data_IF_828976967472
#
_entry.id   IF_828976967472
#
_cell.length_a   1.000
_cell.length_b   1.000
_cell.length_c   1.000
_cell.angle_alpha   90.00
_cell.angle_beta   90.00
_cell.angle_gamma   90.00
#
_symmetry.space_group_name_H-M   'P 1'
#
loop_
_entity.id
_entity.type
_entity.pdbx_description
1 polymer ?
#
# COMPACT_ATOMS: atom_id res chain seq x y z
N UNK A 1 -8.87 -7.42 25.10
CA UNK A 1 -9.69 -7.43 24.15
C UNK A 1 -10.82 -6.30 24.31
N UNK A 2 -11.63 -5.11 23.91
CA UNK A 2 -12.63 -4.56 24.40
C UNK A 2 -14.04 -4.93 23.08
N UNK A 3 -15.12 -5.11 23.96
CA UNK A 3 -16.60 -5.11 23.06
C UNK A 3 -16.71 -3.98 22.91
N UNK A 4 -17.37 -2.98 21.88
CA UNK A 4 -18.24 -1.99 21.65
C UNK A 4 -19.04 -2.25 20.70
N UNK A 5 -20.32 -1.50 21.18
CA UNK A 5 -21.59 -1.37 20.25
C UNK A 5 -21.46 0.26 19.49
N UNK A 6 -21.36 0.09 17.97
CA UNK A 6 -21.05 1.21 17.17
C UNK A 6 -22.38 1.32 16.67
N UNK A 7 -23.75 1.57 17.05
CA UNK A 7 -24.73 2.01 16.16
C UNK A 7 -25.26 0.47 16.42
N UNK A 8 -25.55 -0.14 14.79
CA UNK A 8 -26.13 -1.79 14.66
C UNK A 8 -25.09 -2.54 14.62
N UNK A 9 -24.08 -2.27 14.97
CA UNK A 9 -23.25 -3.43 14.88
C UNK A 9 -21.86 -3.79 16.20
N UNK A 10 -22.10 -4.78 16.52
CA UNK A 10 -21.23 -4.91 17.70
C UNK A 10 -19.66 -5.06 17.71
N UNK A 11 -18.71 -4.45 17.85
CA UNK A 11 -17.39 -4.88 17.33
C UNK A 11 -16.82 -5.42 18.78
N UNK A 12 -15.94 -6.66 18.57
CA UNK A 12 -14.92 -7.09 19.15
C UNK A 12 -13.54 -6.66 18.69
N UNK A 13 -12.59 -5.82 19.56
CA UNK A 13 -11.32 -5.35 19.05
C UNK A 13 -10.40 -6.10 19.62
N UNK A 14 -9.50 -6.76 18.86
CA UNK A 14 -8.36 -7.80 19.95
C UNK A 14 -7.31 -6.58 19.75
N UNK A 15 -6.86 -6.28 20.90
CA UNK A 15 -5.10 -5.22 20.80
C UNK A 15 -4.25 -6.62 20.77
N UNK A 16 -4.01 -6.68 19.64
CA UNK A 16 -2.84 -7.76 19.46
C UNK A 16 -1.30 -6.50 19.77
N UNK A 17 -0.13 -6.82 20.56
CA UNK A 17 0.92 -6.06 20.89
C UNK A 17 1.57 -6.27 19.77
N UNK A 18 1.47 -5.73 18.08
CA UNK A 18 2.16 -5.72 17.23
C UNK A 18 3.32 -5.00 17.63
N UNK A 19 4.80 -5.56 17.36
CA UNK A 19 5.82 -4.42 18.07
C UNK A 19 5.76 -3.01 17.29
N UNK A 20 5.77 -2.26 18.12
CA UNK A 20 5.67 -1.10 17.82
C UNK A 20 6.91 -0.14 16.95
N UNK A 21 6.84 -0.11 15.64
CA UNK A 21 7.59 0.16 14.87
C UNK A 21 8.07 1.28 14.69
N UNK A 22 7.49 2.42 15.00
CA UNK A 22 7.76 4.14 15.13
C UNK A 22 6.13 4.17 15.77
N UNK A 23 6.56 5.63 16.56
CA UNK A 23 5.20 6.32 16.57
C UNK A 23 5.62 7.70 16.38
N UNK A 24 4.74 7.84 15.52
CA UNK A 24 4.45 9.77 15.02
C UNK A 24 3.82 10.49 15.63
N UNK A 25 4.28 11.62 16.40
CA UNK A 25 3.33 12.21 17.19
C UNK A 25 3.25 13.80 16.24
N UNK A 26 1.76 13.78 15.55
CA UNK A 26 1.26 15.28 15.33
C UNK A 26 0.61 16.27 16.09
N UNK A 27 1.49 17.37 16.06
CA UNK A 27 0.90 18.45 17.06
C UNK A 27 0.21 19.41 16.76
N UNK A 28 -1.55 19.62 15.86
CA UNK A 28 -2.32 20.12 15.04
C UNK A 28 -2.57 21.15 16.52
N UNK A 29 -2.35 22.24 16.24
CA UNK A 29 -2.97 23.97 16.61
C UNK A 29 -4.48 24.25 15.80
N UNK A 30 -5.74 23.96 16.71
CA UNK A 30 -6.69 24.92 15.69
C UNK A 30 -6.72 26.55 15.69
N UNK A 31 -7.10 26.98 15.05
CA UNK A 31 -7.29 28.90 14.92
C UNK A 31 -7.32 29.57 16.03
N UNK A 32 -8.29 29.01 17.44
CA UNK A 32 -8.25 28.87 18.71
C UNK A 32 -7.11 29.00 20.11
N UNK A 33 -6.13 27.79 19.41
CA UNK A 33 -5.32 27.92 20.24
C UNK A 33 -5.29 26.58 20.61
N UNK A 34 -6.01 26.30 20.20
CA UNK A 34 -6.08 24.57 21.35
C UNK A 34 -5.35 23.50 20.58
N UNK A 35 -4.57 22.71 21.30
CA UNK A 35 -3.05 22.16 20.71
C UNK A 35 -3.86 20.50 21.01
N UNK A 36 -4.43 20.16 19.65
CA UNK A 36 -4.51 18.49 19.58
C UNK A 36 -3.24 17.50 19.48
N UNK A 37 -2.81 17.37 20.14
CA UNK A 37 -1.63 16.00 20.10
C UNK A 37 -2.11 14.79 19.48
N UNK A 38 -2.02 14.63 18.26
CA UNK A 38 -2.74 13.12 17.65
C UNK A 38 -1.27 12.02 18.01
N UNK A 39 -0.99 11.29 18.09
CA UNK A 39 -0.23 9.54 18.07
C UNK A 39 -0.69 8.82 17.43
N UNK A 40 0.27 8.50 16.33
CA UNK A 40 -0.04 7.72 15.36
C UNK A 40 0.83 6.84 15.40
N UNK A 41 0.33 5.54 15.68
CA UNK A 41 1.72 4.17 15.88
C UNK A 41 0.98 3.52 14.91
N UNK A 42 2.45 3.15 14.74
CA UNK A 42 3.02 2.25 13.19
C UNK A 42 3.62 0.89 13.98
N UNK A 43 3.23 -0.51 13.42
CA UNK A 43 3.55 -1.56 13.28
C UNK A 43 5.01 -2.50 12.55
N UNK A 44 5.52 -2.95 12.93
CA UNK A 44 6.51 -4.13 12.28
C UNK A 44 5.16 -5.17 12.06
N UNK A 45 5.01 -5.54 10.39
CA UNK A 45 4.65 -6.76 10.30
C UNK A 45 5.08 -7.69 11.09
N UNK A 46 4.04 -8.48 11.11
CA UNK A 46 4.40 -10.22 11.92
C UNK A 46 4.98 -11.23 11.23
N UNK A 47 5.52 -10.66 9.97
CA UNK A 47 6.04 -11.55 8.88
C UNK A 47 7.53 -10.90 8.44
N UNK A 48 7.84 -10.93 8.89
CA UNK A 48 9.29 -10.35 8.58
C UNK A 48 9.80 -9.61 7.57
N UNK A 49 8.58 -8.65 7.23
CA UNK A 49 8.44 -7.52 6.53
C UNK A 49 8.76 -5.89 7.14
N UNK A 50 9.87 -6.05 6.15
CA UNK A 50 10.07 -3.91 6.37
C UNK A 50 9.12 -2.82 6.13
N UNK A 51 7.95 -3.70 5.40
CA UNK A 51 6.63 -3.10 4.93
C UNK A 51 6.29 -2.19 6.35
N UNK A 52 5.79 -0.46 6.43
CA UNK A 52 5.09 0.05 7.99
C UNK A 52 3.72 0.01 7.77
N UNK A 53 2.95 -0.70 8.65
CA UNK A 53 1.80 -0.20 8.19
C UNK A 53 0.77 0.81 9.55
N UNK A 54 0.19 1.69 8.38
CA UNK A 54 -0.42 2.52 9.73
C UNK A 54 -1.69 1.23 10.94
N UNK A 55 -2.16 1.47 11.59
CA UNK A 55 -2.76 0.61 12.84
C UNK A 55 -4.20 1.31 11.74
N UNK A 56 -4.60 -0.55 11.40
CA UNK A 56 -5.64 -0.48 11.09
C UNK A 56 -6.42 -1.26 12.04
N UNK A 57 -7.28 -1.11 13.64
CA UNK A 57 -7.04 -2.39 14.47
C UNK A 57 -7.97 -2.97 14.05
N UNK A 58 -7.30 -4.10 14.44
CA UNK A 58 -7.91 -5.56 14.10
C UNK A 58 -9.08 -5.94 15.11
N UNK A 59 -10.77 -6.16 14.47
CA UNK A 59 -11.82 -6.00 14.69
C UNK A 59 -12.93 -7.35 14.67
N UNK A 60 -13.21 -7.95 14.68
CA UNK A 60 -14.04 -8.55 14.62
C UNK A 60 -15.74 -7.47 14.75
N UNK A 61 -16.76 -7.72 13.47
CA UNK A 61 -18.04 -6.92 13.52
C UNK A 61 -18.63 -8.21 13.37
N UNK A 62 -20.39 -8.34 14.16
CA UNK A 62 -21.45 -9.09 14.29
C UNK A 62 -22.33 -7.36 14.03
N UNK A 63 -23.65 -8.02 13.20
CA UNK A 63 -24.78 -7.23 13.17
C UNK A 63 -25.65 -7.32 14.87
N UNK A 64 -25.36 -6.30 15.53
CA UNK A 64 -26.34 -6.19 16.69
C UNK A 64 -27.43 -6.44 16.94
N UNK A 65 -28.38 -6.88 15.30
CA UNK A 65 -29.69 -7.49 15.28
C UNK A 65 -30.01 -8.78 15.72
N UNK A 66 -28.56 -9.57 15.86
CA UNK A 66 -28.30 -10.73 15.68
C UNK A 66 -28.10 -11.67 16.82
N UNK A 67 -26.54 -10.55 17.59
CA UNK A 67 -26.46 -10.76 19.38
C UNK A 67 -26.04 -9.36 19.81
N UNK A 68 -26.65 -9.16 20.91
CA UNK A 68 -26.53 -8.06 22.02
C UNK A 68 -24.60 -8.05 22.38
N UNK A 69 -24.86 -6.90 22.79
CA UNK A 69 -23.35 -6.75 23.25
C UNK A 69 -22.77 -7.29 24.59
N UNK A 70 -24.19 -7.36 25.64
CA UNK A 70 -23.71 -8.32 26.81
C UNK A 70 -23.53 -9.76 26.13
N UNK A 71 -23.92 -10.45 25.75
CA UNK A 71 -24.42 -11.55 25.13
C UNK A 71 -22.67 -11.87 24.60
N UNK A 72 -22.17 -11.16 23.82
CA UNK A 72 -21.11 -11.17 23.05
C UNK A 72 -20.08 -10.59 23.67
N UNK A 73 -19.90 -9.94 24.73
CA UNK A 73 -18.90 -9.67 25.72
C UNK A 73 -19.07 -10.93 26.94
N UNK A 74 -20.22 -11.55 27.30
CA UNK A 74 -19.97 -12.39 28.45
C UNK A 74 -19.47 -13.85 27.16
N UNK A 75 -20.21 -13.92 25.88
CA UNK A 75 -18.88 -15.30 25.02
C UNK A 75 -17.79 -15.05 25.35
N UNK A 76 -17.39 -13.63 24.60
CA UNK A 76 -15.59 -13.35 24.53
C UNK A 76 -14.50 -13.59 25.89
N UNK A 77 -15.52 -13.03 26.81
CA UNK A 77 -14.93 -13.26 28.43
C UNK A 77 -15.02 -14.90 28.19
N UNK A 78 -16.06 -16.06 28.61
CA UNK A 78 -15.49 -17.24 28.45
C UNK A 78 -14.83 -17.44 28.02
N UNK A 79 -14.98 -17.63 26.50
CA UNK A 79 -14.09 -18.06 25.50
C UNK A 79 -12.34 -17.93 26.14
N UNK A 80 -12.69 -16.31 26.09
CA UNK A 80 -11.06 -16.05 26.27
C UNK A 80 -10.49 -17.19 28.19
N UNK A 81 -11.08 -16.83 28.70
CA UNK A 81 -10.56 -17.89 29.93
C UNK A 81 -10.76 -19.32 30.08
N UNK A 82 -11.39 -19.65 29.14
CA UNK A 82 -10.88 -21.26 28.68
C UNK A 82 -10.14 -22.08 28.02
N UNK A 83 -9.44 -20.52 27.35
CA UNK A 83 -8.41 -20.61 26.23
C UNK A 83 -6.90 -20.93 27.18
N UNK A 84 -6.40 -22.19 26.82
CA UNK A 84 -4.81 -22.19 27.23
C UNK A 84 -3.80 -22.56 26.65
N UNK A 85 -2.78 -21.52 26.55
CA UNK A 85 -2.00 -21.99 25.62
C UNK A 85 -0.88 -22.32 25.44
N UNK A 86 -1.20 -23.62 26.90
CA UNK A 86 -0.18 -24.40 27.43
C UNK A 86 0.40 -25.84 26.20
N UNK A 87 -0.50 -25.94 25.55
CA UNK A 87 -0.29 -27.21 24.74
C UNK A 87 0.86 -27.13 23.32
N UNK A 88 1.05 -25.73 23.22
CA UNK A 88 1.71 -25.96 22.23
C UNK A 88 3.38 -26.43 22.20
N UNK A 89 3.74 -26.75 21.59
CA UNK A 89 5.60 -27.85 21.30
C UNK A 89 6.34 -26.54 21.86
N UNK A 90 7.20 -26.90 22.83
CA UNK A 90 8.43 -26.07 23.47
C UNK A 90 8.39 -24.88 22.04
N UNK A 91 9.21 -25.71 21.08
CA UNK A 91 10.03 -24.48 19.76
C UNK A 91 9.21 -23.95 19.15
N UNK A 92 7.71 -24.42 19.31
CA UNK A 92 6.63 -23.21 18.60
C UNK A 92 6.20 -21.84 19.98
N UNK A 93 6.59 -22.00 21.01
CA UNK A 93 6.25 -21.29 22.16
C UNK A 93 7.28 -19.76 22.03
N UNK A 94 8.25 -19.61 21.60
CA UNK A 94 9.55 -18.68 20.96
C UNK A 94 9.01 -17.97 19.72
N UNK A 95 8.74 -17.02 19.85
CA UNK A 95 8.94 -15.96 18.67
C UNK A 95 10.07 -15.71 17.67
N UNK A 96 10.08 -15.78 15.92
CA UNK A 96 11.08 -15.77 15.36
C UNK A 96 11.64 -14.41 16.06
N UNK A 97 13.18 -14.97 16.42
CA UNK A 97 14.27 -13.73 16.88
C UNK A 97 14.27 -13.72 18.25
N UNK A 98 13.13 -14.72 19.35
CA UNK A 98 14.02 -14.61 20.65
C UNK A 98 15.24 -15.34 20.72
N UNK A 99 15.43 -15.90 20.25
CA UNK A 99 17.14 -16.70 20.59
C UNK A 99 17.82 -15.39 20.09
N UNK A 100 17.76 -14.56 18.80
CA UNK A 100 18.79 -13.63 18.87
C UNK A 100 18.40 -12.31 19.73
N UNK A 101 17.83 -11.94 20.28
CA UNK A 101 17.49 -11.26 21.41
C UNK A 101 17.97 -11.27 22.78
N UNK A 102 17.88 -12.73 23.11
CA UNK A 102 18.34 -12.93 24.34
C UNK A 102 20.00 -13.63 24.09
N UNK A 103 20.31 -14.14 23.04
CA UNK A 103 21.63 -13.58 22.48
C UNK A 103 22.73 -12.70 22.70
N UNK A 104 21.55 -11.40 22.09
CA UNK A 104 22.34 -9.82 22.67
C UNK A 104 22.04 -9.90 24.27
N UNK A 105 21.06 -10.25 24.79
CA UNK A 105 21.34 -9.97 26.79
C UNK A 105 22.01 -10.52 26.88
N UNK A 106 22.55 -12.27 26.68
CA UNK A 106 23.59 -12.98 27.36
C UNK A 106 24.80 -11.96 26.91
N UNK A 107 25.30 -11.86 25.53
CA UNK A 107 26.09 -10.98 24.95
C UNK A 107 26.59 -9.57 26.08
N UNK A 108 25.70 -9.27 26.60
CA UNK A 108 25.51 -7.43 27.31
C UNK A 108 26.46 -8.43 28.83
N UNK A 109 25.38 -8.98 29.40
CA UNK A 109 25.71 -9.90 30.40
C UNK A 109 26.73 -10.21 30.58
N UNK A 110 27.62 -10.86 29.54
CA UNK A 110 29.10 -11.95 29.81
C UNK A 110 30.14 -10.34 29.37
N UNK A 111 29.76 -9.39 28.54
CA UNK A 111 30.87 -8.25 28.48
C UNK A 111 31.08 -7.10 29.57
N UNK A 112 29.29 -7.16 30.16
CA UNK A 112 29.66 -6.31 31.65
C UNK A 112 30.50 -7.10 32.59
N UNK A 113 30.75 -8.77 32.78
CA UNK A 113 31.23 -9.19 33.33
C UNK A 113 32.41 -9.88 33.52
N UNK A 114 32.84 -9.53 32.32
CA UNK A 114 34.49 -9.16 31.65
C UNK A 114 35.14 -7.81 32.37
N UNK A 115 33.93 -6.90 31.83
CA UNK A 115 34.96 -5.17 32.44
C UNK A 115 35.04 -5.38 33.54
N UNK A 116 33.91 -5.95 34.58
CA UNK A 116 33.84 -6.00 35.75
C UNK A 116 35.06 -6.97 36.45
N UNK A 117 35.26 -7.71 35.85
CA UNK A 117 36.20 -8.36 36.84
C UNK A 117 37.65 -7.86 36.49
N UNK A 118 37.97 -7.36 35.02
CA UNK A 118 39.46 -6.40 35.04
C UNK A 118 38.94 -5.23 35.71
N UNK A 119 37.89 -4.76 35.96
CA UNK A 119 38.01 -3.97 37.37
C UNK A 119 38.35 -4.03 38.70
N UNK A 120 37.51 -4.97 39.10
CA UNK A 120 38.44 -5.72 40.24
C UNK A 120 39.36 -6.21 40.39
N UNK A 121 40.13 -6.45 39.26
CA UNK A 121 41.77 -6.75 39.53
C UNK A 121 42.75 -5.60 39.10
N UNK A 122 42.38 -4.69 38.60
CA UNK A 122 43.23 -3.20 38.22
C UNK A 122 43.13 -2.74 39.65
N UNK A 123 41.93 -2.48 40.00
CA UNK A 123 42.05 -1.58 41.45
C UNK A 123 42.53 -1.50 42.47
N UNK A 124 42.84 -3.16 43.08
CA UNK A 124 43.91 -3.37 43.90
C UNK A 124 45.49 -3.36 43.46
N UNK A 125 45.54 -3.82 42.33
CA UNK A 125 47.17 -3.81 41.82
C UNK A 125 47.00 -2.16 41.75
N UNK A 126 46.67 -1.02 41.05
CA UNK A 126 46.35 0.09 41.25
C UNK A 126 46.88 0.89 42.70
N UNK A 127 46.38 0.31 43.75
CA UNK A 127 46.41 0.84 45.56
C UNK A 127 47.63 0.24 45.85
N UNK A 128 48.29 -0.73 45.48
CA UNK A 128 49.51 -1.12 45.50
C UNK A 128 50.70 -0.04 45.00
N UNK A 129 50.33 0.12 43.90
CA UNK A 129 51.63 1.38 43.32
C UNK A 129 51.20 2.63 44.43
N UNK A 130 50.38 2.55 44.57
CA UNK A 130 50.16 4.28 45.27
C UNK A 130 50.54 4.13 46.47
N UNK A 131 50.40 3.11 47.10
CA UNK A 131 51.54 2.69 48.87
C UNK A 131 52.94 2.37 48.10
N UNK A 132 53.17 1.89 47.28
CA UNK A 132 54.61 1.61 47.14
C UNK A 132 55.27 2.95 46.52
N UNK A 133 54.91 3.64 45.42
CA UNK A 133 55.32 4.58 44.77
C UNK A 133 54.87 6.52 44.62
N UNK A 134 54.17 6.62 46.05
CA UNK A 134 53.42 7.61 46.30
C UNK A 134 52.94 8.75 44.86
N UNK A 135 52.86 8.19 43.62
CA UNK A 135 51.40 8.43 42.86
C UNK A 135 50.38 8.81 43.50
N UNK A 136 49.96 10.22 43.28
CA UNK A 136 48.36 10.05 43.38
C UNK A 136 47.81 10.43 42.69
N UNK A 137 46.52 8.99 42.30
CA UNK A 137 45.88 8.86 41.17
C UNK A 137 45.09 9.32 41.15
N UNK A 138 44.48 9.90 39.78
CA UNK A 138 43.22 10.96 39.59
C UNK A 138 42.46 9.66 39.23
N UNK A 139 41.36 9.94 39.89
CA UNK A 139 39.76 9.42 39.29
C UNK A 139 39.38 9.34 38.07
N UNK A 140 39.66 10.20 37.50
CA UNK A 140 39.14 10.64 35.85
C UNK A 140 40.34 9.96 35.22
N UNK A 141 41.12 8.98 35.28
CA UNK A 141 42.02 8.57 34.33
C UNK A 141 40.87 7.24 33.04
N UNK A 142 41.76 7.16 32.42
CA UNK A 142 41.21 6.76 31.21
C UNK A 142 40.79 5.04 31.43
N UNK A 143 42.37 4.58 32.44
CA UNK A 143 42.37 3.26 32.71
C UNK A 143 41.13 2.97 33.46
N UNK A 144 40.09 3.54 34.37
CA UNK A 144 38.93 3.29 35.30
C UNK A 144 37.71 4.02 34.19
N UNK A 145 37.91 4.58 33.62
CA UNK A 145 36.66 5.30 32.94
C UNK A 145 36.41 4.18 31.62
N UNK A 146 37.14 3.50 31.21
CA UNK A 146 37.24 2.59 29.81
C UNK A 146 36.29 1.37 30.09
N UNK A 147 36.75 0.92 31.59
CA UNK A 147 35.71 -0.32 32.05
C UNK A 147 34.70 -0.01 32.37
N UNK A 148 34.64 0.90 33.11
CA UNK A 148 33.21 1.59 33.52
C UNK A 148 32.43 1.87 32.63
N UNK A 149 32.93 2.16 31.41
CA UNK A 149 31.42 2.44 30.15
C UNK A 149 30.85 1.60 30.09
N UNK A 150 32.78 0.79 29.64
CA UNK A 150 32.07 -1.02 28.99
C UNK A 150 31.24 -1.97 29.70
N UNK A 151 31.17 -0.86 31.70
CA UNK A 151 30.27 -2.14 32.08
C UNK A 151 28.80 -1.30 31.94
N UNK A 152 28.90 0.03 31.94
CA UNK A 152 27.32 0.84 31.59
C UNK A 152 26.64 0.23 30.12
N UNK A 153 27.66 -0.08 28.68
CA UNK A 153 27.35 -0.49 27.60
C UNK A 153 26.88 -1.63 27.72
N UNK A 154 27.30 -2.17 28.12
CA UNK A 154 27.05 -3.53 28.95
C UNK A 154 25.87 -4.51 29.35
N UNK A 155 25.33 -3.41 30.32
CA UNK A 155 23.92 -3.39 30.85
C UNK A 155 23.03 -2.71 30.26
N UNK A 156 23.26 -1.68 29.73
CA UNK A 156 22.53 -1.50 28.41
C UNK A 156 22.02 -2.03 27.56
N UNK A 157 22.91 -2.93 26.64
CA UNK A 157 22.68 -3.24 26.03
C UNK A 157 21.73 -4.79 26.31
N UNK A 158 22.01 -5.49 27.96
CA UNK A 158 21.83 -6.53 28.34
C UNK A 158 19.81 -6.16 28.75
N UNK A 159 19.61 -5.01 29.50
CA UNK A 159 18.30 -4.31 29.33
C UNK A 159 17.58 -4.38 27.85
N UNK A 160 18.37 -3.75 26.95
CA UNK A 160 17.36 -3.75 25.51
C UNK A 160 17.34 -4.86 25.25
N UNK A 161 18.34 -5.83 24.66
CA UNK A 161 18.00 -7.65 24.40
C UNK A 161 16.37 -8.14 25.87
N UNK A 162 16.71 -7.62 27.05
CA UNK A 162 15.68 -8.43 27.59
C UNK A 162 14.27 -7.68 27.76
N UNK A 163 14.38 -6.57 27.27
CA UNK A 163 12.91 -6.12 26.96
C UNK A 163 12.59 -6.27 25.89
N UNK A 164 13.33 -6.26 24.57
CA UNK A 164 13.09 -6.55 23.55
C UNK A 164 12.44 -8.26 23.87
N UNK A 165 13.32 -9.13 24.26
CA UNK A 165 12.37 -10.74 24.92
C UNK A 165 11.79 -10.55 25.14
N UNK A 166 11.52 -9.75 26.39
CA UNK A 166 10.18 -9.70 27.22
C UNK A 166 8.76 -9.28 26.38
N UNK A 167 9.03 -8.58 25.38
CA UNK A 167 7.83 -8.14 24.60
C UNK A 167 7.26 -9.62 23.51
N UNK A 168 8.67 -9.89 23.33
CA UNK A 168 8.47 -10.76 22.23
C UNK A 168 7.88 -12.44 22.94
N UNK A 169 7.56 -12.07 23.93
CA UNK A 169 7.20 -12.97 25.22
C UNK A 169 5.44 -13.66 25.14
N UNK A 170 5.01 -12.95 24.22
CA UNK A 170 3.43 -13.36 23.38
C UNK A 170 4.23 -13.61 22.33
N UNK A 171 4.04 -14.94 21.85
CA UNK A 171 3.97 -15.59 20.26
C UNK A 171 3.22 -15.15 19.38
N UNK A 172 3.38 -15.04 18.31
CA UNK A 172 2.06 -14.31 17.46
C UNK A 172 1.21 -15.24 17.37
N UNK A 173 1.59 -16.51 17.07
CA UNK A 173 0.51 -17.87 16.87
C UNK A 173 -0.26 -18.01 18.05
N UNK A 174 -0.54 -17.69 19.30
CA UNK A 174 -1.32 -17.27 20.19
C UNK A 174 -2.02 -15.82 20.11
N UNK A 175 -1.81 -15.07 19.63
CA UNK A 175 -3.25 -13.65 18.57
C UNK A 175 -3.61 -14.52 17.39
N UNK A 176 -3.16 -15.25 17.15
CA UNK A 176 -3.92 -15.79 15.46
C UNK A 176 -5.02 -17.08 16.60
N UNK A 177 -4.49 -18.07 16.95
CA UNK A 177 -5.25 -18.92 17.86
C UNK A 177 -6.37 -18.55 18.23
N UNK A 178 -6.24 -17.19 19.37
CA UNK A 178 -7.28 -16.61 20.08
C UNK A 178 -8.12 -15.41 18.83
N UNK A 179 -7.55 -15.14 17.81
CA UNK A 179 -8.09 -14.67 16.45
C UNK A 179 -9.31 -16.17 16.50
N UNK A 180 -8.71 -16.77 15.62
CA UNK A 180 -9.89 -18.33 15.36
C UNK A 180 -10.61 -18.91 16.13
N UNK A 181 -10.49 -18.58 17.52
CA UNK A 181 -11.06 -19.13 18.43
C UNK A 181 -12.09 -18.29 18.41
N UNK A 182 -11.76 -16.95 18.71
CA UNK A 182 -13.06 -15.79 18.65
C UNK A 182 -13.72 -15.73 17.54
N UNK A 183 -13.43 -15.79 16.32
CA UNK A 183 -14.21 -16.06 14.74
C UNK A 183 -15.21 -16.98 14.89
N UNK A 184 -14.19 -18.60 15.69
CA UNK A 184 -15.22 -19.63 15.84
C UNK A 184 -16.70 -19.79 16.92
N UNK A 185 -16.31 -19.06 17.86
CA UNK A 185 -17.13 -18.40 18.84
C UNK A 185 -18.50 -17.69 18.50
N UNK A 186 -17.94 -16.45 17.72
CA UNK A 186 -18.75 -15.67 17.23
C UNK A 186 -19.86 -15.88 15.67
N UNK A 187 -19.19 -17.13 15.28
CA UNK A 187 -20.04 -17.66 13.99
C UNK A 187 -20.87 -18.88 14.69
N UNK A 188 -20.76 -19.68 16.10
CA UNK A 188 -21.31 -20.50 16.32
C UNK A 188 -22.40 -19.66 17.17
N UNK A 189 -22.53 -18.57 17.90
CA UNK A 189 -23.80 -17.66 18.31
C UNK A 189 -24.57 -16.73 17.17
N UNK A 190 -24.00 -16.60 16.48
CA UNK A 190 -24.15 -16.03 15.36
C UNK A 190 -25.34 -16.55 14.13
N UNK A 191 -24.91 -17.64 14.17
CA UNK A 191 -25.02 -18.32 13.28
C UNK A 191 -24.35 -17.91 11.78
N UNK A 192 -24.02 -16.85 11.66
CA UNK A 192 -23.15 -16.49 10.50
C UNK A 192 -21.31 -16.19 10.84
N UNK A 193 -20.91 -15.84 9.79
CA UNK A 193 -19.31 -15.32 9.66
C UNK A 193 -19.16 -13.87 10.17
N UNK A 194 -18.40 -13.84 11.53
CA UNK A 194 -18.50 -12.14 11.48
C UNK A 194 -17.56 -11.53 10.32
N UNK A 195 -17.64 -10.60 10.45
CA UNK A 195 -17.15 -9.41 9.65
C UNK A 195 -15.45 -9.02 9.81
N UNK A 196 -14.44 -9.21 9.52
CA UNK A 196 -12.91 -9.10 9.74
C UNK A 196 -12.80 -7.51 9.20
N UNK A 197 -11.50 -7.13 9.68
CA UNK A 197 -11.03 -6.04 9.48
C UNK A 197 -9.74 -6.30 8.78
N UNK A 198 -9.43 -7.33 8.90
CA UNK A 198 -8.06 -8.17 7.94
C UNK A 198 -7.59 -8.04 7.01
N UNK A 199 -6.62 -7.55 5.93
CA UNK A 199 -6.88 -7.49 4.80
C UNK A 199 -6.55 -9.15 4.35
N UNK A 200 -5.93 -10.04 5.11
CA UNK A 200 -5.55 -11.71 4.68
C UNK A 200 -6.80 -12.05 4.60
N UNK A 201 -7.75 -11.79 6.06
CA UNK A 201 -8.89 -12.10 5.88
C UNK A 201 -9.74 -12.23 4.81
N UNK A 202 -9.68 -10.97 4.73
CA UNK A 202 -10.29 -10.33 3.21
C UNK A 202 -10.08 -10.87 1.59
N UNK A 203 -8.95 -11.71 1.71
CA UNK A 203 -8.35 -11.84 0.55
C UNK A 203 -8.61 -13.37 0.38
N UNK A 204 -8.64 -14.14 1.97
CA UNK A 204 -9.04 -15.40 1.96
C UNK A 204 -10.56 -15.22 1.93
N UNK A 205 -10.93 -14.59 1.32
CA UNK A 205 -12.51 -14.86 1.10
C UNK A 205 -13.78 -14.47 1.96
N UNK A 206 -12.92 -14.31 3.70
CA UNK A 206 -14.04 -13.97 4.25
C UNK A 206 -14.84 -12.86 4.60
N UNK A 207 -16.19 -12.69 5.58
CA UNK A 207 -16.95 -11.38 5.34
C UNK A 207 -16.18 -10.44 5.60
N UNK A 208 -16.17 -9.08 4.95
CA UNK A 208 -15.43 -7.90 5.29
C UNK A 208 -16.07 -7.27 6.51
N UNK A 209 -15.10 -6.50 7.02
CA UNK A 209 -15.59 -5.62 8.06
C UNK A 209 -17.29 -4.53 7.57
N UNK A 210 -17.97 -4.87 8.59
CA UNK A 210 -19.04 -4.50 8.58
C UNK A 210 -19.17 -2.60 8.82
N UNK A 211 -18.38 -2.23 9.51
CA UNK A 211 -18.34 -0.91 9.34
C UNK A 211 -17.98 -0.27 8.12
N UNK A 212 -16.82 -0.52 7.64
CA UNK A 212 -16.20 -0.44 6.34
C UNK A 212 -17.39 -0.70 5.33
N UNK A 213 -17.69 -1.75 5.24
CA UNK A 213 -18.54 -2.70 4.28
C UNK A 213 -19.97 -3.03 4.76
N UNK A 214 -20.74 -1.87 5.24
CA UNK A 214 -21.99 -2.57 5.59
C UNK A 214 -23.23 -3.85 4.83
N UNK A 215 -22.91 -3.53 3.93
CA UNK A 215 -23.18 -5.39 3.30
C UNK A 215 -22.55 -6.00 2.58
N UNK A 216 -21.37 -6.00 3.43
CA UNK A 216 -19.96 -6.59 2.92
C UNK A 216 -20.95 -8.24 3.27
N UNK A 217 -20.54 -8.98 1.90
CA UNK A 217 -20.91 -10.79 2.29
C UNK A 217 -19.85 -11.02 1.75
N UNK A 218 -19.53 -13.05 2.18
CA UNK A 218 -18.82 -13.57 1.91
C UNK A 218 -18.26 -13.87 0.63
N UNK A 219 -17.00 -13.31 0.45
CA UNK A 219 -16.41 -13.45 -1.13
C UNK A 219 -15.92 -14.99 -1.53
N UNK A 220 -17.29 -15.50 -2.11
CA UNK A 220 -17.08 -16.99 -2.55
C UNK A 220 -15.38 -16.85 -3.74
N UNK A 221 -14.44 -17.55 -3.10
CA UNK A 221 -13.12 -17.95 -4.32
C UNK A 221 -13.86 -19.35 -5.17
N UNK A 222 -13.62 -18.51 -6.27
CA UNK A 222 -13.38 -19.57 -7.59
C UNK A 222 -12.30 -20.68 -7.60
N UNK A 223 -12.11 -21.55 -8.43
CA UNK A 223 -11.19 -22.57 -8.04
C UNK A 223 -10.46 -21.99 -9.51
N UNK A 224 -8.96 -21.62 -9.59
CA UNK A 224 -8.00 -21.17 -10.63
C UNK A 224 -7.88 -22.45 -11.65
N UNK A 225 -7.28 -22.18 -12.72
CA UNK A 225 -6.94 -23.61 -13.60
C UNK A 225 -6.22 -24.36 -13.07
N UNK A 226 -5.08 -24.13 -12.06
CA UNK A 226 -4.23 -24.96 -11.28
C UNK A 226 -4.92 -25.77 -10.41
N UNK A 227 -6.34 -25.80 -10.06
CA UNK A 227 -7.23 -26.11 -8.62
C UNK A 227 -6.91 -25.02 -7.20
N UNK A 228 -5.87 -23.80 -7.52
CA UNK A 228 -5.36 -23.41 -6.58
C UNK A 228 -7.15 -22.36 -6.20
N UNK A 229 -7.23 -21.69 -4.79
CA UNK A 229 -8.19 -21.02 -4.99
C UNK A 229 -7.99 -19.58 -5.30
N UNK A 230 -8.91 -19.39 -6.33
CA UNK A 230 -8.72 -17.62 -6.96
C UNK A 230 -8.76 -16.41 -5.68
N UNK A 231 -8.18 -15.35 -6.31
CA UNK A 231 -8.46 -14.10 -5.61
C UNK A 231 -9.58 -13.77 -5.27
N UNK A 232 -9.79 -13.03 -4.14
CA UNK A 232 -11.31 -12.66 -3.60
C UNK A 232 -11.52 -11.49 -4.77
N UNK A 233 -12.36 -11.39 -5.27
CA UNK A 233 -13.09 -10.35 -6.04
C UNK A 233 -14.09 -9.38 -5.46
N UNK A 234 -13.50 -7.84 -6.40
CA UNK A 234 -14.35 -6.56 -5.28
C UNK A 234 -15.88 -6.97 -5.62
N UNK A 235 -16.65 -6.75 -4.55
CA UNK A 235 -17.61 -6.73 -4.36
C UNK A 235 -18.93 -5.17 -4.94
N UNK A 236 -19.67 -5.23 -5.30
CA UNK A 236 -20.89 -4.17 -5.78
C UNK A 236 -20.05 -2.76 -4.63
N UNK A 237 -20.35 -3.32 -3.86
CA UNK A 237 -20.50 -1.86 -3.03
C UNK A 237 -18.77 -1.04 -3.22
N UNK A 238 -17.83 -2.06 -3.20
CA UNK A 238 -16.16 -1.26 -3.35
C UNK A 238 -15.95 -1.21 -5.17
N UNK A 239 -16.44 -1.92 -6.20
CA UNK A 239 -16.76 -1.23 -7.06
C UNK A 239 -17.40 0.30 -7.32
N UNK A 240 -18.32 0.32 -6.51
CA UNK A 240 -19.38 1.52 -7.22
C UNK A 240 -18.32 2.60 -6.20
N UNK A 241 -17.66 2.55 -5.18
CA UNK A 241 -16.95 3.28 -4.49
C UNK A 241 -15.95 3.94 -5.50
N UNK A 242 -15.18 2.55 -5.75
CA UNK A 242 -14.02 3.05 -6.81
C UNK A 242 -14.28 3.98 -7.57
N UNK A 243 -15.54 3.44 -8.36
CA UNK A 243 -15.80 4.34 -9.82
C UNK A 243 -16.59 5.91 -8.93
N UNK A 244 -16.97 6.24 -7.62
CA UNK A 244 -17.32 7.20 -6.96
C UNK A 244 -15.67 8.05 -6.70
N UNK A 245 -14.75 7.70 -6.43
CA UNK A 245 -13.00 7.88 -6.10
C UNK A 245 -12.63 8.69 -7.81
N UNK A 246 -12.83 7.27 -8.81
CA UNK A 246 -12.68 8.17 -10.28
C UNK A 246 -13.30 9.25 -10.62
N UNK A 247 -14.84 8.89 -9.97
CA UNK A 247 -15.36 10.57 -10.89
C UNK A 247 -14.98 11.66 -10.09
N UNK A 248 -15.26 11.86 -9.05
CA UNK A 248 -14.59 12.92 -8.34
C UNK A 248 -12.72 13.42 -8.79
N UNK A 249 -12.27 12.22 -8.91
CA UNK A 249 -10.85 12.70 -9.66
C UNK A 249 -11.25 12.99 -10.79
N UNK A 250 -11.89 12.55 -11.76
CA UNK A 250 -11.98 13.41 -13.33
C UNK A 250 -13.02 14.45 -12.66
N UNK A 251 -13.69 14.96 -12.26
CA UNK A 251 -14.02 16.46 -11.73
C UNK A 251 -12.96 17.21 -11.75
N UNK A 252 -12.33 17.02 -10.74
CA UNK A 252 -10.66 17.74 -9.79
C UNK A 252 -9.86 17.90 -11.28
N UNK A 253 -9.35 16.71 -11.84
CA UNK A 253 -8.78 16.95 -13.48
C UNK A 253 -9.36 17.71 -14.11
N UNK A 254 -10.66 18.09 -14.55
CA UNK A 254 -11.95 18.72 -15.31
C UNK A 254 -11.22 20.19 -15.03
N UNK A 255 -11.71 20.79 -13.64
CA UNK A 255 -11.00 21.68 -13.31
C UNK A 255 -10.08 22.03 -13.28
N UNK A 256 -9.32 21.48 -13.08
CA UNK A 256 -7.98 21.55 -12.74
C UNK A 256 -7.34 22.53 -14.58
N UNK A 257 -8.04 22.03 -15.57
CA UNK A 257 -8.00 21.67 -17.13
C UNK A 257 -8.66 23.35 -17.31
N UNK A 258 -9.60 23.32 -16.83
CA UNK A 258 -10.39 24.70 -17.29
C UNK A 258 -9.49 25.95 -16.53
N UNK A 259 -9.15 25.71 -15.45
CA UNK A 259 -8.24 26.85 -14.60
C UNK A 259 -7.34 27.00 -15.22
N UNK A 260 -6.33 26.22 -15.66
CA UNK A 260 -5.49 26.39 -16.94
C UNK A 260 -5.85 27.26 -18.05
N UNK A 261 -7.00 26.67 -18.47
CA UNK A 261 -7.16 27.29 -19.72
C UNK A 261 -7.42 28.43 -19.51
N UNK A 262 -8.18 28.31 -18.79
CA UNK A 262 -8.39 30.60 -18.46
C UNK A 262 -7.35 31.25 -17.88
N UNK A 263 -6.44 30.34 -17.87
CA UNK A 263 -5.36 31.46 -17.31
C UNK A 263 -4.64 31.76 -18.48
N UNK A 264 -4.40 30.43 -19.21
CA UNK A 264 -3.94 30.94 -20.32
C UNK A 264 -4.84 31.85 -21.29
N UNK A 265 -6.11 31.76 -21.36
CA UNK A 265 -7.13 32.62 -22.23
C UNK A 265 -6.54 34.35 -21.63
N UNK A 266 -6.50 34.43 -19.88
CA UNK A 266 -6.05 35.63 -19.29
C UNK A 266 -5.08 36.27 -20.07
N UNK A 267 -3.86 35.56 -19.61
CA UNK A 267 -2.96 36.00 -20.47
C UNK A 267 -2.26 36.14 -21.63
N UNK A 268 -3.17 35.27 -22.40
CA UNK A 268 -3.04 35.34 -23.95
C UNK A 268 -3.94 36.84 -24.39
N UNK A 269 -4.44 37.42 -23.60
CA UNK A 269 -5.31 38.83 -24.41
C UNK A 269 -4.06 39.83 -23.97
N UNK A 270 -2.84 39.79 -23.19
CA UNK A 270 -1.80 40.54 -22.88
C UNK A 270 -1.13 40.44 -23.91
N UNK A 271 -0.98 40.68 -24.88
CA UNK A 271 -0.48 41.43 -26.50
C UNK A 271 0.27 40.27 -27.62
N UNK A 272 -0.14 38.76 -27.25
CA UNK A 272 0.16 37.81 -28.75
C UNK A 272 -0.61 38.26 -29.69
N UNK A 273 -0.34 38.28 -30.78
CA UNK A 273 -0.93 37.99 -31.80
C UNK A 273 -1.38 36.72 -32.46
N UNK A 274 -2.30 35.96 -31.90
CA UNK A 274 -2.50 34.42 -32.44
C UNK A 274 -2.54 34.58 -34.08
N UNK A 275 -1.82 34.49 -35.09
CA UNK A 275 -2.06 33.98 -36.16
C UNK A 275 -2.72 32.43 -36.43
N UNK A 276 -3.68 32.35 -37.28
CA UNK A 276 -4.41 31.16 -37.86
C UNK A 276 -3.77 30.30 -37.29
N UNK A 277 -2.14 29.93 -37.67
CA UNK A 277 -2.05 28.67 -37.56
C UNK A 277 -0.66 28.46 -36.41
N UNK A 278 -0.56 29.21 -35.39
CA UNK A 278 -0.22 29.22 -34.06
C UNK A 278 -1.31 28.65 -33.25
N UNK A 279 -3.05 29.54 -33.46
CA UNK A 279 -4.12 29.11 -33.08
C UNK A 279 -4.13 27.55 -33.34
N UNK A 280 -4.41 26.65 -34.08
CA UNK A 280 -4.07 25.56 -34.74
C UNK A 280 -3.73 24.62 -34.11
N UNK A 281 -2.26 24.89 -33.79
CA UNK A 281 -0.97 24.23 -33.29
C UNK A 281 -1.10 23.94 -31.90
N UNK A 282 -1.64 25.08 -31.29
CA UNK A 282 -1.53 25.75 -29.89
C UNK A 282 -2.85 24.32 -29.33
N UNK A 283 -3.68 24.14 -30.23
CA UNK A 283 -5.24 23.79 -30.01
C UNK A 283 -5.31 22.04 -30.13
N UNK A 284 -4.08 21.88 -31.39
CA UNK A 284 -3.79 19.96 -31.21
C UNK A 284 -3.10 19.95 -29.91
N UNK A 285 -1.83 20.63 -29.33
CA UNK A 285 -1.38 20.46 -28.70
C UNK A 285 -1.55 19.93 -26.96
N UNK A 286 -2.83 21.24 -26.84
CA UNK A 286 -3.79 21.25 -25.72
C UNK A 286 -4.64 20.46 -25.87
N UNK A 287 -5.50 19.69 -26.81
CA UNK A 287 -5.96 18.97 -26.76
C UNK A 287 -5.45 17.28 -26.47
N UNK A 288 -3.64 16.95 -26.94
CA UNK A 288 -2.89 15.94 -26.81
C UNK A 288 -2.91 15.66 -25.06
N UNK A 289 -2.61 17.05 -24.56
CA UNK A 289 -2.08 17.18 -22.84
C UNK A 289 -3.90 16.73 -21.90
N UNK A 290 -4.33 17.45 -22.56
CA UNK A 290 -6.15 17.30 -21.99
C UNK A 290 -6.47 15.93 -21.79
N UNK A 291 -6.52 15.31 -23.12
CA UNK A 291 -6.44 14.07 -23.02
C UNK A 291 -5.60 13.38 -22.27
N UNK A 292 -4.46 13.12 -22.39
CA UNK A 292 -3.49 12.42 -21.18
C UNK A 292 -3.75 12.74 -19.88
N UNK A 293 -4.37 13.61 -19.74
CA UNK A 293 -4.46 14.44 -18.08
C UNK A 293 -5.94 13.58 -17.72
N UNK A 294 -6.88 12.99 -18.57
CA UNK A 294 -8.21 12.87 -18.39
C UNK A 294 -7.94 11.47 -18.43
N UNK A 295 -7.70 10.51 -19.40
CA UNK A 295 -7.68 9.13 -19.77
C UNK A 295 -7.28 8.33 -18.53
N UNK A 296 -6.53 8.08 -18.07
CA UNK A 296 -6.23 7.34 -16.58
C UNK A 296 -7.53 7.70 -15.87
N UNK A 297 -8.08 9.22 -15.50
CA UNK A 297 -9.09 9.49 -14.60
C UNK A 297 -10.22 8.74 -15.12
N UNK A 298 -10.59 8.53 -16.20
CA UNK A 298 -11.62 7.96 -16.69
C UNK A 298 -11.46 6.25 -16.74
N UNK A 299 -10.23 5.74 -17.29
CA UNK A 299 -10.43 4.56 -17.07
C UNK A 299 -10.40 4.21 -15.65
N UNK A 300 -10.15 5.26 -14.61
CA UNK A 300 -10.29 4.57 -12.81
C UNK A 300 -12.42 4.75 -12.85
N UNK A 301 -12.76 4.96 -13.58
CA UNK A 301 -14.54 5.53 -13.89
C UNK A 301 -14.40 3.77 -14.36
N UNK A 302 -14.46 2.94 -15.06
CA UNK A 302 -14.76 2.08 -15.92
C UNK A 302 -15.06 0.98 -14.86
N UNK A 303 -16.68 0.45 -14.70
CA UNK A 303 -16.94 -0.33 -14.19
C UNK A 303 -16.06 -1.69 -14.14
N UNK A 304 -15.55 -1.88 -15.59
CA UNK A 304 -15.48 -3.37 -15.74
C UNK A 304 -14.32 -3.75 -15.48
N UNK A 305 -13.16 -2.54 -15.47
CA UNK A 305 -11.98 -1.82 -15.05
C UNK A 305 -12.04 -2.44 -13.56
N UNK A 306 -12.79 -1.70 -12.58
CA UNK A 306 -12.81 -1.55 -11.32
C UNK A 306 -13.28 -3.06 -11.06
N UNK A 307 -14.12 -3.65 -11.83
CA UNK A 307 -14.24 -4.79 -11.20
C UNK A 307 -13.69 -5.84 -11.24
N UNK A 308 -12.69 -6.07 -12.17
CA UNK A 308 -11.32 -7.14 -12.47
C UNK A 308 -10.29 -6.36 -12.26
N UNK A 309 -9.28 -5.95 -11.12
CA UNK A 309 -8.38 -4.77 -10.97
C UNK A 309 -7.07 -5.64 -11.50
N UNK A 310 -6.37 -5.37 -11.60
CA UNK A 310 -4.69 -5.72 -12.33
C UNK A 310 -3.57 -6.17 -11.29
N UNK A 311 -4.16 -5.76 -10.21
CA UNK A 311 -3.34 -5.54 -8.67
C UNK A 311 -4.22 -5.81 -7.66
N UNK A 312 -3.96 -7.13 -7.09
CA UNK A 312 -4.83 -7.01 -5.33
C UNK A 312 -3.70 -6.36 -4.71
N UNK A 313 -3.98 -5.84 -3.63
CA UNK A 313 -3.57 -5.83 -2.52
C UNK A 313 -2.73 -7.23 -1.90
N UNK A 314 -1.63 -7.48 -1.44
CA UNK A 314 -0.81 -8.70 -1.25
C UNK A 314 -0.06 -8.19 0.00
N UNK A 315 0.37 -9.50 0.89
CA UNK A 315 0.56 -9.16 1.85
C UNK A 315 2.02 -8.26 2.24
N UNK A 316 2.81 -8.22 1.26
CA UNK A 316 3.97 -7.54 0.94
C UNK A 316 3.88 -6.62 0.13
N UNK A 317 3.36 -6.82 -1.10
CA UNK A 317 3.99 -6.42 -1.86
C UNK A 317 1.99 -6.24 -3.18
N UNK A 318 1.89 -4.96 -3.74
CA UNK A 318 0.65 -5.45 -4.38
C UNK A 318 1.19 -6.18 -5.29
N UNK A 319 0.80 -7.30 -5.73
CA UNK A 319 0.20 -8.90 -6.49
C UNK A 319 -0.50 -8.59 -7.84
N UNK A 320 0.65 -8.90 -9.00
CA UNK A 320 -0.19 -8.60 -10.08
C UNK A 320 -0.91 -9.59 -10.64
N UNK A 321 -2.26 -9.43 -10.82
CA UNK A 321 -2.81 -10.62 -11.32
C UNK A 321 -2.43 -11.54 -12.75
N UNK A 322 -1.96 -12.63 -12.85
CA UNK A 322 -1.82 -13.24 -14.34
C UNK A 322 -2.94 -14.22 -14.59
N UNK A 323 -2.79 -14.37 -15.92
CA UNK A 323 -4.23 -15.71 -16.29
C UNK A 323 -4.29 -16.62 -15.19
N UNK A 324 -3.44 -17.14 -14.69
CA UNK A 324 -3.39 -18.34 -13.98
C UNK A 324 -3.89 -18.17 -12.70
N UNK A 325 -4.07 -17.31 -11.91
CA UNK A 325 -4.33 -16.83 -11.18
C UNK A 325 -6.02 -16.35 -10.78
N UNK A 326 -6.18 -16.46 -11.80
CA UNK A 326 -7.54 -15.87 -12.00
C UNK A 326 -8.69 -17.56 -12.36
N UNK A 327 -9.75 -17.51 -11.44
CA UNK A 327 -10.93 -18.64 -11.35
C UNK A 327 -11.39 -18.43 -12.67
N UNK A 328 -11.91 -19.77 -12.83
CA UNK A 328 -12.72 -20.33 -13.85
C UNK A 328 -13.68 -19.63 -14.38
N UNK A 329 -14.65 -19.55 -13.28
CA UNK A 329 -16.02 -18.50 -13.73
C UNK A 329 -15.73 -17.02 -13.91
N UNK A 330 -14.59 -16.37 -13.62
CA UNK A 330 -14.66 -15.04 -13.74
C UNK A 330 -13.69 -14.48 -14.78
N UNK A 331 -12.94 -16.01 -15.10
CA UNK A 331 -12.13 -15.75 -16.46
C UNK A 331 -12.71 -15.09 -18.05
N UNK A 332 -14.05 -15.14 -18.40
CA UNK A 332 -13.80 -14.22 -19.55
C UNK A 332 -14.29 -13.18 -19.24
N UNK A 333 -14.63 -12.51 -18.36
CA UNK A 333 -14.53 -11.40 -17.21
C UNK A 333 -13.79 -10.37 -17.44
N UNK A 334 -12.53 -11.09 -16.81
CA UNK A 334 -11.23 -10.48 -16.80
C UNK A 334 -10.41 -10.63 -18.35
N UNK A 335 -10.67 -11.17 -18.87
CA UNK A 335 -10.33 -11.22 -20.77
C UNK A 335 -11.04 -9.88 -21.18
N UNK A 336 -12.28 -9.81 -21.06
CA UNK A 336 -13.11 -8.62 -21.46
C UNK A 336 -12.53 -7.55 -20.70
N UNK A 337 -12.14 -6.95 -19.89
CA UNK A 337 -11.06 -6.12 -18.68
C UNK A 337 -9.98 -5.65 -19.46
N UNK A 338 -9.13 -6.76 -19.78
CA UNK A 338 -8.16 -6.26 -20.39
C UNK A 338 -7.73 -6.27 -21.89
N UNK A 339 -8.75 -6.47 -22.83
CA UNK A 339 -9.20 -5.97 -23.79
C UNK A 339 -9.74 -4.80 -23.86
N UNK A 340 -10.68 -4.30 -22.94
CA UNK A 340 -11.16 -2.61 -22.33
C UNK A 340 -10.01 -2.02 -22.47
N UNK A 341 -8.90 -2.21 -21.54
CA UNK A 341 -8.03 -1.66 -20.88
C UNK A 341 -6.88 -1.61 -21.99
N UNK A 342 -6.76 -2.33 -23.12
CA UNK A 342 -5.98 -2.37 -24.01
C UNK A 342 -6.43 -1.30 -25.16
N UNK A 343 -7.89 -0.90 -25.60
CA UNK A 343 -8.28 -0.17 -25.96
C UNK A 343 -8.38 1.03 -25.61
N UNK A 344 -8.15 1.48 -24.24
CA UNK A 344 -8.31 2.52 -23.38
C UNK A 344 -6.64 3.41 -23.62
N UNK A 345 -5.62 2.24 -23.33
CA UNK A 345 -4.31 2.09 -23.71
C UNK A 345 -3.86 2.93 -25.02
N UNK A 346 -4.68 2.42 -26.32
CA UNK A 346 -4.55 2.23 -27.26
C UNK A 346 -5.52 4.38 -27.45
N UNK A 347 -6.36 4.46 -27.11
CA UNK A 347 -6.86 5.76 -26.68
C UNK A 347 -5.68 6.62 -26.42
N UNK A 348 -5.45 6.38 -25.11
CA UNK A 348 -4.39 7.57 -24.40
C UNK A 348 -2.96 7.24 -25.12
N UNK A 349 -2.42 6.04 -26.44
CA UNK A 349 -1.79 6.48 -27.36
C UNK A 349 -1.96 7.36 -28.00
N UNK A 350 -3.18 7.55 -29.04
CA UNK A 350 -3.32 8.36 -29.77
C UNK A 350 -3.02 10.05 -29.36
N UNK A 351 -3.56 10.32 -28.46
CA UNK A 351 -3.16 11.20 -27.56
C UNK A 351 -1.89 12.15 -27.28
N UNK A 352 -1.12 10.86 -26.86
CA UNK A 352 0.58 11.40 -26.55
C UNK A 352 0.80 11.80 -28.22
N UNK A 353 0.34 10.99 -29.60
CA UNK A 353 0.90 11.48 -30.73
C UNK A 353 0.19 12.71 -31.01
N UNK A 354 -0.72 13.30 -31.24
CA UNK A 354 -1.30 14.46 -30.81
C UNK A 354 -0.76 15.38 -30.15
N UNK A 355 -0.16 15.33 -28.93
CA UNK A 355 0.62 16.36 -28.10
C UNK A 355 1.87 16.57 -28.43
N UNK A 356 2.59 15.26 -29.28
CA UNK A 356 4.02 15.47 -30.03
C UNK A 356 3.69 16.33 -30.62
N UNK A 357 3.12 15.60 -31.47
CA UNK A 357 2.39 16.63 -33.68
C UNK A 357 2.63 18.28 -33.30
N UNK A 358 1.58 19.01 -32.11
CA UNK A 358 0.92 20.04 -31.64
C UNK A 358 2.90 20.56 -31.15
N UNK A 359 3.51 19.64 -29.90
CA UNK A 359 4.49 20.39 -29.78
C UNK A 359 5.71 20.50 -30.32
N UNK A 360 5.61 19.68 -31.91
CA UNK A 360 7.09 19.79 -32.83
C UNK A 360 6.28 21.15 -33.60
N UNK A 361 4.62 21.12 -34.16
CA UNK A 361 4.58 22.33 -34.74
C UNK A 361 4.96 23.85 -34.00
N UNK A 362 4.40 23.69 -32.26
CA UNK A 362 4.99 25.06 -31.93
C UNK A 362 6.24 25.50 -32.00
N UNK A 363 7.31 23.91 -31.85
CA UNK A 363 8.69 24.15 -31.84
C UNK A 363 9.03 25.22 -33.37
N UNK A 364 8.67 24.09 -34.32
CA UNK A 364 9.01 24.47 -35.81
C UNK A 364 8.67 26.00 -35.81
N UNK A 365 7.52 26.47 -35.56
CA UNK A 365 6.99 28.10 -35.42
C UNK A 365 7.82 29.17 -35.11
N UNK A 366 7.88 28.44 -33.51
CA UNK A 366 8.78 29.86 -32.70
C UNK A 366 10.53 29.91 -33.53
N UNK A 367 11.19 28.26 -34.44
CA UNK A 367 12.40 28.58 -34.99
C UNK A 367 12.27 29.40 -36.16
N UNK A 368 11.48 29.42 -36.78
CA UNK A 368 11.26 29.75 -38.14
C UNK A 368 11.01 31.45 -37.61
N UNK A 369 10.23 31.96 -36.75
CA UNK A 369 10.35 33.14 -36.19
C UNK A 369 12.06 34.24 -36.35
N UNK A 370 12.62 33.56 -36.07
CA UNK A 370 14.30 33.46 -35.80
C UNK A 370 14.86 33.08 -37.12
N UNK A 371 14.29 33.03 -38.28
CA UNK A 371 15.35 32.33 -39.13
C UNK A 371 14.86 32.72 -40.36
N UNK A 372 15.52 34.10 -41.25
CA UNK A 372 14.97 34.55 -42.52
C UNK A 372 14.75 33.78 -43.99
N UNK A 373 15.51 32.79 -43.38
CA UNK A 373 15.94 32.19 -44.94
C UNK A 373 15.05 30.70 -45.50
N UNK A 374 14.48 30.49 -46.06
CA UNK A 374 13.60 29.30 -46.50
C UNK A 374 13.00 29.41 -47.83
N UNK A 375 13.51 28.27 -48.46
CA UNK A 375 12.84 28.29 -49.95
C UNK A 375 11.57 27.97 -50.40
N UNK A 376 11.33 28.06 -51.64
CA UNK A 376 9.34 27.85 -51.52
C UNK A 376 9.12 26.30 -51.20
N UNK A 377 9.59 25.42 -51.49
CA UNK A 377 9.74 24.08 -51.76
C UNK A 377 9.56 23.58 -50.49
N UNK A 378 10.13 23.54 -49.63
CA UNK A 378 10.55 24.24 -48.09
C UNK A 378 9.22 24.27 -46.99
N UNK A 379 8.82 25.06 -47.76
CA UNK A 379 7.55 26.41 -46.98
C UNK A 379 6.28 25.19 -47.36
N UNK A 380 6.23 24.50 -48.50
CA UNK A 380 5.00 23.54 -48.70
C UNK A 380 4.80 22.56 -48.00
N UNK A 381 6.11 21.93 -47.83
CA UNK A 381 5.80 20.32 -46.93
C UNK A 381 5.98 20.62 -45.62
N UNK A 382 6.05 22.11 -45.21
CA UNK A 382 6.06 22.49 -43.63
C UNK A 382 5.01 23.46 -43.56
N UNK A 383 3.92 23.04 -45.01
CA UNK A 383 2.65 23.87 -44.68
C UNK A 383 1.69 23.30 -43.32
N UNK A 384 1.22 24.65 -42.48
CA UNK A 384 -0.12 23.78 -41.54
C UNK A 384 -0.53 22.78 -41.97
N UNK A 385 -1.85 22.98 -43.03
CA UNK A 385 -2.59 21.56 -43.44
C UNK A 385 -2.03 20.33 -43.94
N UNK A 386 -0.79 20.44 -44.32
CA UNK A 386 -0.25 18.82 -44.74
C UNK A 386 0.29 18.30 -43.52
N UNK A 387 0.46 18.90 -42.59
CA UNK A 387 1.01 18.28 -41.18
C UNK A 387 -0.23 18.27 -40.56
N UNK A 388 -1.35 19.27 -40.45
CA UNK A 388 -1.90 18.60 -39.45
C UNK A 388 -2.80 17.33 -40.80
N UNK A 389 -3.04 17.03 -41.90
CA UNK A 389 -3.17 16.05 -42.44
C UNK A 389 -2.48 14.82 -42.29
N UNK A 390 -1.26 14.99 -42.02
CA UNK A 390 -0.10 13.72 -41.70
C UNK A 390 -0.65 13.59 -40.08
N UNK A 391 -0.55 14.06 -39.31
CA UNK A 391 -0.78 14.06 -37.91
C UNK A 391 -2.35 13.39 -37.62
N UNK A 392 -3.19 13.69 -38.38
CA UNK A 392 -4.43 12.74 -38.42
C UNK A 392 -4.04 11.43 -38.96
N UNK A 393 -3.02 11.23 -39.73
CA UNK A 393 -3.56 9.89 -40.51
C UNK A 393 -2.39 9.30 -39.53
N UNK A 394 -1.60 9.69 -38.58
CA UNK A 394 -0.42 8.92 -37.80
C UNK A 394 -1.29 8.94 -36.43
N UNK A 395 -2.62 9.76 -35.93
CA UNK A 395 -3.21 9.05 -34.68
C UNK A 395 -4.44 7.89 -35.39
N UNK A 396 -4.73 7.79 -36.46
CA UNK A 396 -5.54 7.13 -37.10
C UNK A 396 -4.60 5.44 -37.18
N UNK A 397 -3.88 5.80 -37.76
CA UNK A 397 -2.66 4.41 -37.35
C UNK A 397 -1.86 4.44 -36.32
N UNK A 398 -1.60 5.15 -35.36
CA UNK A 398 -1.83 4.18 -33.97
C UNK A 398 -2.95 3.67 -32.98
N UNK A 399 -3.95 4.52 -33.55
CA UNK A 399 -5.36 3.79 -33.20
C UNK A 399 -5.46 2.50 -33.86
N UNK A 400 -5.25 2.14 -35.18
CA UNK A 400 -5.70 0.93 -35.82
C UNK A 400 -4.52 0.07 -35.27
N UNK A 401 -3.44 0.22 -35.62
CA UNK A 401 -2.28 -0.72 -35.05
C UNK A 401 -2.55 -1.09 -33.57
N UNK A 402 -3.21 -0.33 -32.73
CA UNK A 402 -3.24 -0.94 -31.48
C UNK A 402 -4.04 -1.11 -31.22
N UNK A 403 -5.34 -0.95 -31.66
CA UNK A 403 -6.60 -1.61 -32.29
C UNK A 403 -5.95 -3.25 -32.35
N UNK A 404 -5.87 -3.62 -33.53
CA UNK A 404 -5.46 -5.02 -34.05
C UNK A 404 -4.41 -5.85 -33.01
N UNK A 405 -3.51 -4.78 -32.65
CA UNK A 405 -2.52 -5.40 -31.46
C UNK A 405 -3.69 -5.55 -30.40
N UNK A 406 -4.30 -5.16 -29.67
CA UNK A 406 -5.15 -5.59 -28.80
C UNK A 406 -6.18 -6.75 -28.71
N UNK A 407 -6.42 -6.47 -30.00
CA UNK A 407 -7.79 -7.88 -30.79
C UNK A 407 -6.76 -9.37 -30.57
N UNK A 408 -5.88 -9.78 -31.30
CA UNK A 408 -4.61 -10.37 -31.78
C UNK A 408 -3.92 -10.99 -30.00
N UNK A 409 -3.82 -10.11 -29.14
CA UNK A 409 -3.21 -10.54 -27.82
C UNK A 409 -4.46 -11.08 -27.39
N UNK A 410 -5.80 -10.51 -27.19
CA UNK A 410 -7.20 -11.23 -27.06
C UNK A 410 -7.20 -12.66 -27.27
N UNK A 411 -6.71 -12.94 -28.73
CA UNK A 411 -6.88 -13.97 -29.61
C UNK A 411 -5.83 -14.99 -28.86
N UNK A 412 -4.66 -14.34 -28.53
CA UNK A 412 -3.70 -15.26 -28.16
C UNK A 412 -4.29 -15.78 -26.41
N UNK A 413 -4.99 -15.10 -25.51
CA UNK A 413 -5.22 -15.09 -24.42
C UNK A 413 -6.59 -16.35 -24.31
N UNK A 414 -7.59 -15.82 -25.41
CA UNK A 414 -8.35 -17.02 -25.33
C UNK A 414 -8.07 -18.70 -25.96
N UNK A 415 -6.79 -18.35 -26.46
CA UNK A 415 -6.49 -19.95 -27.09
C UNK A 415 -5.52 -20.34 -26.20
N UNK A 416 -4.97 -19.97 -24.82
CA UNK A 416 -4.05 -20.45 -24.12
C UNK A 416 -5.66 -20.38 -22.97
N UNK A 417 -6.66 -19.89 -22.87
CA UNK A 417 -8.01 -20.03 -22.41
C UNK A 417 -8.39 -21.28 -22.37
N UNK A 418 -8.47 -21.46 -23.98
CA UNK A 418 -9.42 -22.66 -24.46
C UNK A 418 -8.46 -23.82 -24.61
N UNK A 419 -7.21 -23.92 -24.30
CA UNK A 419 -6.20 -25.32 -24.14
C UNK A 419 -6.02 -25.49 -22.70
N UNK A 420 -6.26 -24.60 -21.73
CA UNK A 420 -6.28 -25.12 -20.50
C UNK A 420 -7.71 -25.58 -20.31
N UNK A 421 -8.63 -25.23 -20.62
CA UNK A 421 -9.96 -26.03 -20.34
C UNK A 421 -10.19 -27.58 -21.04
N UNK A 422 -9.02 -27.78 -22.26
CA UNK A 422 -9.15 -28.69 -22.87
C UNK A 422 -8.25 -29.95 -22.31
N UNK A 423 -7.41 -29.84 -21.42
CA UNK A 423 -6.85 -30.71 -20.90
C UNK A 423 -6.67 -30.80 -19.29
N UNK A 424 -8.32 -30.64 -18.94
CA UNK A 424 -8.83 -31.09 -17.74
C UNK A 424 -9.80 -32.05 -18.51
#
# INVERSE_FOLDING_TARGET
>A
MRVRQENAVVTVEQRVPARVSNISVSTTSDSDGHVRTQRTYYYESGLGSDSRLPLVRERFTVPASIAGQEQVEQAVKAAISSYNPGTATPGKQWGPGMWSRLAVAGFGAVFSFIAFSILIMVIPVMRIDEEAYGRSFEFGSLFLLLPAGFIVLGVLIMVIGLRSAWILRTPDFIAEEQWQLLRSVLTRMTGQQPGSSRPLDTEAGLRPDLITHPHGETRRRGVTLDGRMGPAWPDTYSVTKTIRKGRIKVLLTSSLIIVILGVLYIFSRSGADFNTDRMVSAVLACTGMIGICLIPSLQACDRLLAAYPTQVPGEDTPHRIGLRDVDVDNLPGWCAARLRQDYWNAVSRGFWVLCGAGGVLLFIQRRSEHSTDASAASALFLSAPVYIGLTMIAVAMTVVVSVVWARNRDAGRRRLVGLACLLR
#
